data_IF_698335598293
#
_entry.id   IF_698335598293
#
_cell.length_a   1.000
_cell.length_b   1.000
_cell.length_c   1.000
_cell.angle_alpha   90.00
_cell.angle_beta   90.00
_cell.angle_gamma   90.00
#
_symmetry.space_group_name_H-M   'P 1'
#
loop_
_entity.id
_entity.type
_entity.pdbx_description
1 polymer ?
#
# COMPACT_ATOMS: atom_id res chain seq x y z
N UNK A 1 -16.81 -17.75 24.53
CA UNK A 1 -16.61 -16.92 23.66
C UNK A 1 -15.00 -16.91 23.93
N UNK A 2 -14.26 -16.43 22.60
CA UNK A 2 -13.44 -16.32 22.71
C UNK A 2 -12.39 -14.57 22.65
N UNK A 3 -11.77 -14.10 23.86
CA UNK A 3 -11.54 -13.10 23.45
C UNK A 3 -11.04 -12.63 22.37
N UNK A 4 -11.13 -11.66 22.26
CA UNK A 4 -10.64 -10.97 20.73
C UNK A 4 -9.37 -10.14 21.11
N UNK A 5 -8.53 -10.61 19.65
CA UNK A 5 -7.20 -10.26 20.23
C UNK A 5 -6.72 -8.79 19.78
N UNK A 6 -6.05 -8.04 20.82
CA UNK A 6 -5.82 -6.93 20.78
C UNK A 6 -4.50 -6.69 20.57
N UNK A 7 -4.44 -5.48 19.62
CA UNK A 7 -2.71 -5.41 18.95
C UNK A 7 -2.33 -3.79 19.14
N UNK A 8 -1.49 -3.45 19.56
CA UNK A 8 -0.81 -2.07 20.50
C UNK A 8 -0.60 -1.84 18.76
N UNK A 9 -0.89 -0.32 18.50
CA UNK A 9 -0.38 0.26 16.85
C UNK A 9 0.83 1.74 17.85
N UNK A 10 1.41 1.61 17.82
CA UNK A 10 2.41 2.40 18.06
C UNK A 10 2.13 4.32 17.32
N UNK A 11 2.56 5.16 17.84
CA UNK A 11 3.01 6.37 17.00
C UNK A 11 3.00 5.89 15.43
N UNK A 12 3.25 6.38 14.57
CA UNK A 12 3.81 6.71 13.31
C UNK A 12 3.32 7.85 12.36
N UNK A 13 4.25 8.09 11.36
CA UNK A 13 3.93 8.74 10.02
C UNK A 13 2.35 7.84 9.46
N UNK A 14 1.57 8.74 8.74
CA UNK A 14 0.72 7.87 8.55
C UNK A 14 0.32 6.50 7.65
N UNK A 15 1.54 6.81 6.75
CA UNK A 15 2.29 5.55 6.28
C UNK A 15 2.68 4.31 6.92
N UNK A 16 3.68 4.93 8.08
CA UNK A 16 3.84 3.55 9.65
C UNK A 16 2.50 2.92 10.05
N UNK A 17 1.58 3.86 10.39
CA UNK A 17 0.49 3.08 10.44
C UNK A 17 -0.57 2.17 10.17
N UNK A 18 -0.64 2.29 8.50
CA UNK A 18 -0.80 1.60 7.68
C UNK A 18 -0.20 0.35 7.63
N UNK A 19 1.11 0.33 7.70
CA UNK A 19 1.83 -1.03 7.93
C UNK A 19 1.59 -1.15 9.13
N UNK A 20 1.82 -0.75 9.93
CA UNK A 20 1.52 -1.76 11.31
C UNK A 20 0.09 -2.43 11.56
N UNK A 21 -1.21 -1.80 11.37
CA UNK A 21 -2.25 -2.09 10.86
C UNK A 21 -2.61 -3.61 10.31
N UNK A 22 -1.50 -3.61 9.01
CA UNK A 22 -1.54 -4.58 8.01
C UNK A 22 -0.73 -5.69 8.69
N UNK A 23 0.31 -5.27 9.24
CA UNK A 23 1.26 -6.58 10.24
C UNK A 23 0.03 -7.27 11.42
N UNK A 24 -0.63 -5.95 11.98
CA UNK A 24 -1.35 -6.53 13.45
C UNK A 24 -2.78 -7.29 12.68
N UNK A 25 -3.36 -7.23 11.70
CA UNK A 25 -3.96 -8.09 10.96
C UNK A 25 -3.57 -9.20 10.14
N UNK A 26 -1.76 -9.58 9.38
CA UNK A 26 -1.61 -10.68 9.43
C UNK A 26 -1.27 -11.29 10.47
N UNK A 27 -0.85 -10.76 11.98
CA UNK A 27 -1.11 -12.12 13.15
C UNK A 27 -2.76 -12.13 13.59
N UNK A 28 -3.20 -11.11 13.30
CA UNK A 28 -4.48 -11.93 13.79
C UNK A 28 -5.15 -13.26 12.86
N UNK A 29 -4.97 -13.24 11.74
CA UNK A 29 -5.02 -14.27 10.43
C UNK A 29 -6.87 -14.02 10.20
N UNK A 30 -7.14 -14.88 10.45
CA UNK A 30 -8.75 -14.77 10.24
C UNK A 30 -9.81 -14.50 11.42
N UNK A 31 -8.63 -13.89 12.14
CA UNK A 31 -9.89 -13.49 13.58
C UNK A 31 -10.32 -12.48 13.59
N UNK A 32 -11.05 -11.86 13.71
CA UNK A 32 -11.55 -10.78 14.08
C UNK A 32 -10.96 -9.34 15.31
N UNK A 33 -10.17 -8.45 15.48
CA UNK A 33 -9.40 -8.11 16.08
C UNK A 33 -9.57 -6.50 16.09
N UNK A 34 -8.84 -6.27 17.80
CA UNK A 34 -8.81 -4.58 17.53
C UNK A 34 -7.51 -4.30 17.77
N UNK A 35 -7.61 -2.74 17.23
CA UNK A 35 -6.81 -1.84 16.95
C UNK A 35 -6.83 -0.58 18.57
N UNK A 36 -5.61 -1.01 18.64
CA UNK A 36 -5.00 -0.22 20.43
C UNK A 36 -4.30 0.97 19.91
N UNK A 37 -4.81 2.36 19.97
CA UNK A 37 -3.94 3.66 19.60
C UNK A 37 -3.12 3.93 21.15
N UNK A 38 -1.90 3.99 21.23
CA UNK A 38 -1.14 4.25 22.28
C UNK A 38 -1.42 6.29 22.35
N UNK A 39 -1.15 6.85 21.39
CA UNK A 39 -1.35 8.14 21.19
C UNK A 39 -2.54 8.99 21.40
N UNK A 40 -3.65 8.06 21.40
CA UNK A 40 -5.08 8.76 21.48
C UNK A 40 -5.29 9.69 22.19
N UNK A 41 -4.79 9.32 23.59
CA UNK A 41 -4.81 10.45 25.08
C UNK A 41 -4.61 12.09 23.87
N UNK A 42 -3.73 11.98 23.15
CA UNK A 42 -3.24 13.27 22.40
C UNK A 42 -4.15 13.19 20.64
N UNK A 43 -5.06 12.72 20.67
CA UNK A 43 -5.81 13.14 19.78
C UNK A 43 -7.10 13.91 19.55
N UNK A 44 -7.41 14.81 18.80
CA UNK A 44 -8.62 15.25 18.63
C UNK A 44 -9.49 14.43 18.16
N UNK A 45 -10.97 14.58 18.31
CA UNK A 45 -12.22 14.31 17.83
C UNK A 45 -12.22 13.44 16.42
N UNK A 46 -11.96 14.58 15.78
CA UNK A 46 -11.42 13.97 14.17
C UNK A 46 -10.45 13.11 13.72
N UNK A 47 -9.49 13.12 14.69
CA UNK A 47 -8.03 12.53 14.67
C UNK A 47 -8.59 11.48 15.34
N UNK A 48 -9.37 10.90 16.18
CA UNK A 48 -9.88 9.57 16.66
C UNK A 48 -10.58 8.92 15.35
N UNK A 49 -11.70 9.26 15.07
CA UNK A 49 -12.87 9.27 13.88
C UNK A 49 -11.72 8.98 12.99
N UNK A 50 -10.62 9.31 12.34
CA UNK A 50 -10.24 9.15 11.75
C UNK A 50 -9.25 7.69 11.53
N UNK A 51 -8.58 7.58 12.86
CA UNK A 51 -8.03 6.24 13.13
C UNK A 51 -9.08 5.20 12.74
N UNK A 52 -9.98 5.31 13.50
CA UNK A 52 -10.85 3.82 13.44
C UNK A 52 -11.37 3.91 12.00
N UNK A 53 -11.76 4.64 11.31
CA UNK A 53 -11.59 4.06 9.55
C UNK A 53 -10.53 3.38 9.49
N UNK A 54 -9.11 4.15 9.57
CA UNK A 54 -8.08 3.77 8.99
C UNK A 54 -8.06 1.57 9.41
N UNK A 55 -8.32 2.09 10.23
CA UNK A 55 -8.50 0.74 11.21
C UNK A 55 -9.37 -0.70 10.64
N UNK A 56 -10.77 0.01 10.69
CA UNK A 56 -11.49 -1.13 9.51
C UNK A 56 -11.38 -1.05 8.32
N UNK A 57 -10.66 0.02 7.79
CA UNK A 57 -9.95 -0.55 5.87
C UNK A 57 -8.74 -1.69 6.15
N UNK A 58 -7.78 -1.47 7.06
CA UNK A 58 -7.05 -2.46 7.39
C UNK A 58 -7.55 -3.95 8.28
N UNK A 59 -9.08 -3.60 8.14
CA UNK A 59 -9.92 -5.25 9.00
C UNK A 59 -9.71 -5.40 9.91
N UNK A 60 -9.67 -3.91 11.18
CA UNK A 60 -9.95 -3.95 12.42
C UNK A 60 -10.93 -4.18 12.67
N UNK A 61 -11.91 -4.82 13.62
CA UNK A 61 -13.59 -5.26 14.34
C UNK A 61 -13.53 -4.02 15.16
N UNK A 62 -12.76 -2.88 15.15
CA UNK A 62 -12.80 -1.95 16.26
C UNK A 62 -11.61 -1.47 16.94
N UNK A 63 -11.13 -0.03 16.99
CA UNK A 63 -10.38 0.54 17.84
C UNK A 63 -10.65 1.04 19.09
N UNK A 64 -9.23 1.44 19.82
CA UNK A 64 -9.77 2.16 21.24
C UNK A 64 -8.16 2.69 21.43
N UNK A 65 -8.24 3.14 22.06
CA UNK A 65 -7.02 3.95 22.83
C UNK A 65 -6.27 3.49 24.01
N UNK A 66 -5.17 4.16 24.28
CA UNK A 66 -4.27 3.27 25.25
C UNK A 66 -4.83 2.63 26.69
N UNK A 67 -6.05 3.10 27.36
CA UNK A 67 -6.48 2.72 28.50
C UNK A 67 -7.66 1.86 27.93
N UNK A 68 -8.09 1.68 26.75
CA UNK A 68 -8.97 0.17 26.21
C UNK A 68 -10.76 1.33 26.24
N UNK A 69 -10.86 2.41 25.64
CA UNK A 69 -11.60 3.22 25.62
C UNK A 69 -12.00 3.28 23.88
N UNK A 70 -12.90 3.47 23.57
CA UNK A 70 -13.88 2.94 22.27
C UNK A 70 -13.12 4.85 21.92
N UNK A 71 -12.94 4.71 20.29
CA UNK A 71 -12.09 5.59 19.41
C UNK A 71 -13.42 6.37 19.31
N UNK A 72 -14.27 5.77 19.14
CA UNK A 72 -15.98 6.05 18.81
C UNK A 72 -16.79 6.18 19.53
N UNK A 73 -17.57 7.29 19.55
CA UNK A 73 -18.78 7.42 20.30
C UNK A 73 -19.93 6.49 19.72
N UNK A 74 -20.68 5.97 21.14
CA UNK A 74 -21.71 4.51 20.82
C UNK A 74 -22.81 5.00 20.52
N UNK A 75 -23.00 4.11 19.28
CA UNK A 75 -24.40 4.77 18.79
C UNK A 75 -24.54 5.80 17.63
N UNK A 76 -22.94 6.29 17.61
CA UNK A 76 -22.76 7.21 16.48
C UNK A 76 -23.31 6.50 15.34
N UNK A 77 -23.25 7.60 14.40
CA UNK A 77 -23.66 7.03 12.72
C UNK A 77 -21.81 5.50 12.27
N UNK A 78 -21.11 6.82 12.72
CA UNK A 78 -19.81 6.20 12.28
C UNK A 78 -19.44 4.75 13.02
N UNK A 79 -20.66 4.69 14.41
CA UNK A 79 -19.99 3.57 15.70
C UNK A 79 -21.00 2.04 14.35
N UNK A 80 -22.14 2.53 14.24
CA UNK A 80 -22.92 1.60 13.53
C UNK A 80 -22.45 1.18 12.07
N UNK A 81 -21.91 2.20 11.33
CA UNK A 81 -21.14 1.99 9.76
C UNK A 81 -20.14 1.11 10.17
N UNK A 82 -19.35 1.17 10.88
CA UNK A 82 -18.34 0.55 11.38
C UNK A 82 -18.67 -1.19 11.66
N UNK A 83 -19.77 -1.39 12.72
CA UNK A 83 -20.53 -2.43 12.98
C UNK A 83 -20.52 -3.06 12.05
N UNK A 84 -21.23 -2.47 10.89
CA UNK A 84 -22.18 -3.41 9.79
C UNK A 84 -20.69 -3.94 9.09
N UNK A 85 -19.57 -3.55 8.65
CA UNK A 85 -18.01 -3.52 8.18
C UNK A 85 -17.67 -4.80 9.04
N UNK A 86 -17.62 -4.92 10.56
CA UNK A 86 -16.83 -6.22 10.64
C UNK A 86 -17.68 -7.40 10.48
N UNK A 87 -18.74 -7.37 9.65
CA UNK A 87 -19.36 -8.70 9.91
C UNK A 87 -18.83 -9.34 8.36
N UNK A 88 -18.14 -8.89 7.23
CA UNK A 88 -18.02 -9.34 6.08
C UNK A 88 -16.41 -9.06 5.57
N UNK A 89 -15.29 -10.29 5.64
CA UNK A 89 -14.16 -10.51 4.96
C UNK A 89 -14.12 -10.85 3.98
N UNK A 90 -15.49 -10.02 2.51
CA UNK A 90 -15.71 -10.69 1.52
C UNK A 90 -14.82 -10.12 0.18
N UNK A 91 -14.08 -9.35 0.59
CA UNK A 91 -13.66 -8.62 -0.66
C UNK A 91 -12.06 -8.96 -0.44
N UNK A 92 -11.27 -9.80 -1.17
CA UNK A 92 -9.89 -10.52 -1.72
C UNK A 92 -9.32 -9.00 -2.15
N UNK A 93 -7.93 -9.02 -1.50
CA UNK A 93 -6.87 -7.91 -2.43
C UNK A 93 -6.58 -8.61 -3.39
N UNK A 94 -6.52 -7.86 -4.74
CA UNK A 94 -6.01 -8.24 -5.89
C UNK A 94 -4.13 -7.97 -5.86
N UNK A 95 -3.62 -7.97 -4.66
CA UNK A 95 -2.34 -7.78 -4.13
C UNK A 95 -1.81 -8.40 -2.98
N UNK A 96 -1.05 -9.21 -3.08
CA UNK A 96 -0.57 -9.81 -1.43
C UNK A 96 1.00 -9.49 -1.57
N UNK A 97 1.30 -9.03 -0.30
CA UNK A 97 2.52 -9.28 0.34
C UNK A 97 3.16 -10.58 1.30
N UNK A 98 3.78 -11.20 0.46
CA UNK A 98 4.30 -12.41 1.18
C UNK A 98 5.47 -12.45 1.87
N UNK A 99 5.35 -12.25 3.18
CA UNK A 99 6.74 -12.47 4.14
C UNK A 99 6.59 -13.22 5.34
N UNK A 100 7.84 -13.82 5.92
CA UNK A 100 7.84 -14.49 7.05
C UNK A 100 7.90 -13.39 8.68
N UNK A 101 8.29 -12.41 8.44
CA UNK A 101 8.85 -11.66 9.25
C UNK A 101 8.60 -9.97 8.32
N UNK A 102 7.21 -9.44 8.43
CA UNK A 102 6.83 -8.07 8.12
C UNK A 102 8.11 -7.21 8.46
N UNK A 103 7.71 -7.21 10.00
CA UNK A 103 8.77 -5.60 10.53
C UNK A 103 10.26 -5.32 9.98
N UNK A 104 10.50 -6.43 9.84
CA UNK A 104 12.30 -6.62 9.49
C UNK A 104 12.64 -6.30 8.03
N UNK A 105 11.65 -6.49 7.49
CA UNK A 105 11.59 -6.17 5.93
C UNK A 105 11.47 -5.21 5.13
N UNK A 106 12.71 -4.27 4.88
CA UNK A 106 12.47 -2.96 4.43
C UNK A 106 12.43 -2.73 3.18
N UNK A 107 12.50 -4.10 2.00
CA UNK A 107 11.78 -3.70 0.48
C UNK A 107 10.17 -4.32 0.71
N UNK A 108 9.73 -5.01 1.05
CA UNK A 108 8.36 -5.10 1.58
C UNK A 108 7.73 -3.70 1.91
N UNK A 109 8.18 -3.17 3.19
CA UNK A 109 7.42 -1.89 3.64
C UNK A 109 7.55 -0.64 2.24
N UNK A 110 8.52 -1.14 1.50
CA UNK A 110 8.49 -0.08 0.82
C UNK A 110 7.52 -0.40 -0.39
N UNK A 111 7.13 -1.57 -1.00
CA UNK A 111 6.35 -1.95 -1.90
C UNK A 111 4.58 -2.35 -1.25
N UNK A 112 4.52 -2.39 -0.17
CA UNK A 112 3.70 -1.81 0.68
C UNK A 112 3.29 0.02 0.14
N UNK A 113 3.91 0.36 0.68
CA UNK A 113 3.44 2.17 0.23
C UNK A 113 3.57 2.46 -0.95
N UNK A 114 4.36 1.75 -1.70
CA UNK A 114 3.86 2.17 -3.32
C UNK A 114 2.52 1.35 -3.98
N UNK A 115 2.51 0.54 -3.39
CA UNK A 115 0.86 0.09 -3.61
C UNK A 115 -0.27 0.80 -2.95
N UNK A 116 0.01 1.30 -1.56
CA UNK A 116 -0.87 2.01 -0.68
C UNK A 116 -1.22 3.28 -1.42
N UNK A 117 0.23 3.96 -1.84
CA UNK A 117 0.04 5.68 -2.42
C UNK A 117 -0.82 4.95 -4.36
N UNK A 118 -0.03 4.26 -4.94
CA UNK A 118 -1.20 3.54 -5.92
C UNK A 118 -2.55 3.63 -6.03
N UNK A 119 -3.39 3.46 -4.75
CA UNK A 119 -4.60 3.60 -4.37
C UNK A 119 -4.69 1.75 -4.07
N UNK A 120 -4.00 1.18 -4.12
CA UNK A 120 -3.96 -0.78 -3.16
C UNK A 120 -4.31 -0.72 -2.39
N UNK A 121 -4.76 -1.35 -1.53
CA UNK A 121 -4.99 -1.80 -0.38
C UNK A 121 -4.29 -3.49 -0.28
N UNK A 122 -2.98 -3.58 -0.62
CA UNK A 122 -2.62 -4.42 -0.28
C UNK A 122 -2.70 -5.55 1.12
N UNK A 123 -2.31 -7.12 0.63
CA UNK A 123 -2.37 -7.39 2.36
C UNK A 123 -1.43 -8.27 2.33
N UNK A 124 -0.60 -8.37 3.57
CA UNK A 124 0.36 -9.06 4.34
C UNK A 124 -0.16 -10.14 4.82
N UNK A 125 0.51 -11.60 4.38
CA UNK A 125 0.35 -13.03 4.58
C UNK A 125 1.48 -13.79 4.27
N UNK A 126 0.88 -14.60 5.53
CA UNK A 126 2.74 -15.04 5.97
C UNK A 126 2.11 -16.51 5.00
N UNK A 127 3.90 -17.03 4.35
CA UNK A 127 4.08 -17.93 3.45
C UNK A 127 3.88 -19.28 4.48
N UNK A 128 2.42 -19.52 5.04
CA UNK A 128 2.07 -20.89 5.70
C UNK A 128 0.90 -21.48 4.71
N UNK A 129 0.07 -22.69 4.97
CA UNK A 129 -1.06 -23.14 4.82
C UNK A 129 -2.07 -22.06 4.16
N UNK A 130 -2.43 -21.27 5.27
CA UNK A 130 -3.62 -20.51 5.26
C UNK A 130 -3.18 -19.24 4.07
N UNK A 131 -1.77 -18.69 4.69
CA UNK A 131 -2.02 -17.44 4.07
C UNK A 131 -1.84 -17.71 2.07
N UNK A 132 -1.42 -19.01 1.97
CA UNK A 132 -1.36 -19.42 0.45
C UNK A 132 -2.66 -19.62 -0.06
N UNK A 133 -3.52 -20.38 0.89
CA UNK A 133 -5.20 -20.56 0.29
C UNK A 133 -5.77 -19.50 -0.07
N UNK A 134 -5.44 -18.05 1.00
CA UNK A 134 -5.66 -16.68 0.26
C UNK A 134 -5.18 -15.92 -0.95
N UNK A 135 -3.98 -16.49 -1.40
CA UNK A 135 -3.82 -16.18 -2.78
C UNK A 135 -4.42 -16.09 -3.80
N UNK A 136 -5.35 -17.82 -3.94
CA UNK A 136 -6.13 -18.06 -5.32
C UNK A 136 -6.62 -17.05 -5.54
N UNK A 137 -6.92 -16.16 -4.86
CA UNK A 137 -7.97 -14.85 -5.46
C UNK A 137 -7.07 -13.67 -6.16
N UNK A 138 -6.32 -13.70 -5.68
CA UNK A 138 -5.12 -12.60 -6.09
C UNK A 138 -4.28 -12.62 -7.68
N UNK A 139 -3.72 -11.75 -8.11
CA UNK A 139 -3.65 -11.87 -9.29
C UNK A 139 -2.12 -10.69 -9.36
N UNK A 140 -1.23 -10.48 -8.17
CA UNK A 140 -0.56 -9.78 -7.72
C UNK A 140 0.17 -10.22 -6.54
N UNK A 141 1.41 -11.13 -6.34
CA UNK A 141 2.40 -11.45 -5.41
C UNK A 141 3.59 -10.82 -5.04
N UNK A 142 3.92 -9.89 -4.19
CA UNK A 142 5.01 -9.58 -3.90
C UNK A 142 6.10 -10.23 -2.71
N UNK A 143 6.79 -10.76 -2.87
CA UNK A 143 7.47 -11.82 -2.03
C UNK A 143 9.07 -11.81 -2.03
N UNK A 144 9.29 -11.72 -0.34
CA UNK A 144 10.68 -11.82 -0.02
C UNK A 144 11.83 -12.49 -0.67
N UNK A 145 13.16 -11.68 -0.97
CA UNK A 145 13.48 -12.57 -1.49
C UNK A 145 14.09 -14.04 -1.05
N UNK A 146 13.93 -14.40 0.52
CA UNK A 146 14.50 -16.04 1.06
C UNK A 146 13.04 -16.71 0.78
N UNK A 147 12.40 -16.52 0.28
CA UNK A 147 11.06 -17.44 -0.07
C UNK A 147 11.81 -18.43 -1.12
N UNK A 148 11.18 -19.42 -1.08
CA UNK A 148 11.92 -20.57 -1.92
C UNK A 148 11.29 -20.80 -3.34
N UNK A 149 12.04 -20.79 -4.67
CA UNK A 149 11.60 -20.90 -5.99
C UNK A 149 10.46 -21.97 -6.02
N UNK A 150 10.50 -22.71 -5.29
CA UNK A 150 9.23 -24.17 -5.85
C UNK A 150 7.80 -22.85 -5.72
N UNK A 151 7.56 -22.25 -4.43
CA UNK A 151 6.58 -21.35 -3.65
C UNK A 151 6.34 -20.39 -5.29
N UNK A 152 7.36 -19.69 -5.69
CA UNK A 152 7.43 -18.70 -6.37
C UNK A 152 6.57 -19.16 -8.25
N UNK A 153 7.44 -20.68 -8.33
CA UNK A 153 6.87 -21.05 -9.23
C UNK A 153 5.23 -21.63 -9.39
N UNK A 154 4.74 -21.91 -8.11
CA UNK A 154 3.23 -22.34 -7.74
C UNK A 154 2.81 -21.16 -8.04
N UNK A 155 3.28 -20.38 -7.41
CA UNK A 155 2.08 -18.83 -7.29
C UNK A 155 2.41 -18.47 -9.13
N UNK A 156 3.42 -18.35 -9.70
CA UNK A 156 2.94 -18.03 -11.41
C UNK A 156 2.09 -19.51 -11.49
N UNK A 157 2.36 -20.51 -11.82
CA UNK A 157 1.41 -21.51 -12.08
C UNK A 157 0.15 -21.33 -11.99
N UNK A 158 -0.55 -20.58 -11.13
CA UNK A 158 -1.83 -19.77 -11.02
C UNK A 158 -2.27 -18.80 -11.42
N UNK A 159 -1.41 -18.00 -12.50
CA UNK A 159 -1.92 -17.20 -13.10
C UNK A 159 -1.16 -16.02 -12.41
N UNK A 160 -0.58 -15.97 -10.98
CA UNK A 160 -0.33 -14.78 -10.35
C UNK A 160 0.97 -14.07 -11.18
N UNK A 161 1.27 -12.87 -11.53
CA UNK A 161 2.03 -11.75 -11.72
C UNK A 161 3.08 -12.17 -10.37
N UNK A 162 4.62 -12.29 -10.01
CA UNK A 162 4.87 -12.36 -9.12
C UNK A 162 6.49 -11.60 -9.52
N UNK A 163 6.58 -10.55 -7.91
CA UNK A 163 7.74 -9.83 -7.67
C UNK A 163 8.55 -10.26 -6.86
N UNK A 164 9.43 -10.35 -6.96
CA UNK A 164 10.72 -11.14 -6.17
C UNK A 164 11.61 -9.93 -6.52
N UNK A 165 12.29 -9.30 -5.02
CA UNK A 165 12.81 -8.04 -4.70
C UNK A 165 14.13 -8.54 -4.05
N UNK A 166 15.25 -9.14 -5.01
CA UNK A 166 16.43 -9.33 -4.75
C UNK A 166 17.38 -8.46 -3.92
N UNK A 167 17.17 -7.23 -4.03
CA UNK A 167 17.88 -5.96 -3.76
C UNK A 167 18.57 -6.34 -2.16
N UNK A 168 19.31 -6.72 -1.71
CA UNK A 168 19.87 -7.11 -0.08
C UNK A 168 20.31 -6.21 0.17
N UNK A 169 20.16 -6.75 2.03
CA UNK A 169 20.37 -5.64 2.75
C UNK A 169 20.75 -4.84 3.52
N UNK A 170 21.02 -3.85 4.26
CA UNK A 170 20.21 -3.24 6.07
C UNK A 170 20.05 -2.42 5.89
N UNK A 171 19.11 -2.19 6.58
CA UNK A 171 18.35 -0.62 7.40
C UNK A 171 17.10 -0.39 6.55
N UNK A 172 15.99 0.80 7.28
CA UNK A 172 15.07 1.57 6.41
C UNK A 172 15.77 2.53 5.36
N UNK A 173 14.49 2.38 4.28
CA UNK A 173 15.29 3.40 3.42
C UNK A 173 15.22 4.55 3.79
N UNK A 174 16.38 4.89 4.00
CA UNK A 174 16.98 6.74 4.18
C UNK A 174 16.31 7.24 3.07
N UNK A 175 15.18 7.85 3.06
CA UNK A 175 14.56 9.10 3.07
C UNK A 175 14.74 9.79 1.27
N UNK A 176 15.55 8.46 -0.03
CA UNK A 176 15.34 9.13 -0.96
C UNK A 176 14.35 9.08 -1.74
N UNK A 177 13.08 9.24 -0.86
CA UNK A 177 12.35 9.78 -1.82
C UNK A 177 12.36 10.72 -2.77
N UNK A 178 11.97 9.94 -4.54
CA UNK A 178 11.76 11.13 -5.65
C UNK A 178 11.27 12.03 -5.05
N UNK A 179 12.43 13.56 -4.78
CA UNK A 179 11.70 14.75 -4.18
C UNK A 179 10.72 15.33 -5.17
N UNK A 180 9.84 14.65 -6.07
CA UNK A 180 8.98 15.11 -6.61
C UNK A 180 7.63 14.94 -6.66
N UNK A 181 7.76 13.13 -6.66
CA UNK A 181 6.38 12.50 -6.37
C UNK A 181 5.87 12.77 -4.45
N UNK A 182 7.04 12.42 -3.94
CA UNK A 182 7.23 12.42 -2.44
C UNK A 182 6.45 14.40 -1.89
N UNK A 183 7.21 15.51 -2.83
CA UNK A 183 6.58 16.49 -2.80
C UNK A 183 5.47 16.53 -2.72
N UNK A 184 4.94 16.50 -4.00
CA UNK A 184 3.30 17.12 -4.22
C UNK A 184 2.19 16.01 -2.80
N UNK A 185 3.07 15.27 -1.91
CA UNK A 185 2.21 14.37 -1.09
C UNK A 185 2.31 14.33 0.15
N UNK A 186 3.67 15.06 0.51
CA UNK A 186 4.59 15.11 1.54
C UNK A 186 5.12 15.93 2.18
N UNK A 187 5.06 17.48 2.70
CA UNK A 187 5.55 18.16 3.37
C UNK A 187 6.06 17.47 4.80
N UNK A 188 5.89 16.25 4.78
CA UNK A 188 6.66 15.11 5.64
C UNK A 188 7.86 15.25 6.53
N UNK A 189 8.93 16.33 4.85
CA UNK A 189 10.60 16.13 5.12
C UNK A 189 10.18 17.61 5.81
N UNK A 190 9.33 18.82 5.79
CA UNK A 190 9.50 20.12 6.77
C UNK A 190 9.30 19.59 7.98
N UNK A 191 8.09 18.75 8.37
CA UNK A 191 7.65 17.97 9.95
C UNK A 191 8.81 17.67 10.24
N UNK A 192 9.78 16.29 9.44
CA UNK A 192 10.86 15.73 10.24
C UNK A 192 11.76 16.57 10.14
N UNK A 193 12.02 17.53 9.57
CA UNK A 193 13.35 18.89 9.38
C UNK A 193 12.84 19.45 11.05
N UNK A 194 11.43 20.09 11.03
CA UNK A 194 10.52 20.65 12.35
C UNK A 194 10.99 19.92 13.34
N UNK A 195 10.78 18.13 13.30
CA UNK A 195 11.11 17.18 14.52
C UNK A 195 12.98 16.96 15.12
N UNK A 196 13.64 17.81 13.94
CA UNK A 196 14.74 17.47 15.16
C UNK A 196 15.86 16.23 13.87
N UNK A 197 14.98 15.94 12.66
CA UNK A 197 15.86 15.39 11.69
C UNK A 197 16.88 16.33 11.06
N UNK A 198 17.77 15.33 11.13
CA UNK A 198 19.37 16.29 10.88
C UNK A 198 19.35 16.50 9.70
N UNK A 199 20.45 17.73 9.58
CA UNK A 199 21.07 17.91 8.10
C UNK A 199 20.92 16.90 7.06
N UNK A 200 20.66 17.53 5.68
CA UNK A 200 20.80 15.47 4.43
C UNK A 200 22.42 15.53 4.19
N UNK A 201 22.90 14.28 4.20
CA UNK A 201 24.27 14.13 4.20
C UNK A 201 24.43 14.08 3.17
N UNK A 202 25.73 14.81 2.70
CA UNK A 202 26.38 13.91 1.23
C UNK A 202 25.84 12.33 0.71
N UNK A 203 25.14 12.52 -0.56
CA UNK A 203 24.14 11.09 -0.60
C UNK A 203 22.74 11.63 -1.05
N UNK A 204 22.45 12.30 -0.35
CA UNK A 204 20.70 12.77 -0.26
C UNK A 204 20.07 13.55 -1.80
N UNK A 205 21.32 13.03 -2.80
CA UNK A 205 20.56 13.58 -4.28
C UNK A 205 19.70 12.36 -4.89
N UNK A 206 19.43 12.47 -6.21
CA UNK A 206 18.89 11.65 -6.76
C UNK A 206 19.38 10.66 -7.38
N UNK A 207 19.02 9.14 -6.88
CA UNK A 207 19.78 8.20 -7.66
C UNK A 207 20.01 7.58 -8.70
N UNK A 208 20.72 6.61 -9.26
CA UNK A 208 22.03 7.03 -10.37
C UNK A 208 20.41 6.40 -11.77
N UNK A 209 20.34 6.69 -12.99
CA UNK A 209 19.49 6.40 -13.77
C UNK A 209 19.78 5.07 -14.13
N UNK A 210 18.43 4.16 -14.57
CA UNK A 210 18.44 3.02 -14.84
C UNK A 210 19.01 2.94 -16.42
N UNK A 211 19.29 1.90 -16.94
CA UNK A 211 20.00 2.20 -18.19
C UNK A 211 18.91 0.90 -19.35
N UNK A 212 18.67 1.15 -20.10
CA UNK A 212 18.06 0.02 -21.23
C UNK A 212 16.74 0.06 -20.77
N UNK A 213 15.70 1.26 -20.59
CA UNK A 213 14.34 1.01 -20.21
C UNK A 213 13.36 0.60 -21.06
N UNK A 214 12.55 -0.43 -20.89
CA UNK A 214 11.94 -1.00 -21.93
C UNK A 214 11.08 0.16 -22.34
N UNK A 215 10.16 0.02 -23.54
CA UNK A 215 8.95 1.27 -23.39
C UNK A 215 7.99 1.06 -22.77
N UNK A 216 7.61 -0.13 -22.19
CA UNK A 216 6.77 -0.31 -21.85
C UNK A 216 6.72 0.14 -20.31
N UNK A 217 7.80 0.22 -19.22
CA UNK A 217 7.97 0.31 -17.97
C UNK A 217 8.04 2.55 -18.10
N UNK A 218 8.84 3.05 -19.31
CA UNK A 218 8.53 4.20 -19.59
C UNK A 218 7.36 4.61 -19.62
N UNK A 219 6.65 4.16 -20.45
CA UNK A 219 5.09 4.61 -20.72
C UNK A 219 4.54 4.61 -19.08
N UNK A 220 4.63 3.08 -18.30
CA UNK A 220 4.02 3.74 -17.24
C UNK A 220 4.82 4.66 -16.25
N UNK A 221 5.47 5.22 -16.12
CA UNK A 221 6.47 6.00 -15.76
C UNK A 221 5.81 8.07 -16.54
N UNK A 222 5.61 7.25 -17.51
CA UNK A 222 4.68 8.94 -17.63
C UNK A 222 3.52 9.54 -17.29
N UNK A 223 3.09 8.28 -16.58
CA UNK A 223 1.79 8.46 -16.19
C UNK A 223 1.19 8.92 -14.85
N UNK A 224 2.83 8.89 -14.41
CA UNK A 224 2.96 9.01 -12.58
C UNK A 224 2.98 10.82 -12.72
N UNK A 225 3.57 11.58 -13.83
CA UNK A 225 2.99 13.24 -13.77
C UNK A 225 3.49 13.82 -14.79
N UNK A 226 3.63 14.90 -14.68
CA UNK A 226 4.03 16.07 -16.17
C UNK A 226 5.38 17.49 -15.01
N UNK A 227 6.48 17.45 -15.44
CA UNK A 227 7.54 16.27 -16.03
C UNK A 227 7.20 14.89 -15.83
N UNK A 228 7.60 13.71 -16.12
CA UNK A 228 7.72 12.23 -16.12
C UNK A 228 8.72 11.88 -15.19
N UNK A 229 8.92 11.44 -14.44
CA UNK A 229 9.97 10.69 -13.53
C UNK A 229 10.77 9.97 -14.25
N UNK A 230 12.47 10.14 -14.50
CA UNK A 230 13.33 9.10 -15.02
C UNK A 230 13.15 7.95 -13.98
N UNK A 231 13.14 6.20 -14.31
CA UNK A 231 13.22 5.40 -13.75
C UNK A 231 15.07 5.67 -13.08
N UNK A 232 15.43 5.04 -12.01
CA UNK A 232 16.09 5.04 -10.97
C UNK A 232 16.33 4.09 -10.09
N UNK A 233 17.61 3.45 -9.35
CA UNK A 233 17.95 3.23 -8.44
C UNK A 233 18.81 3.98 -7.62
N UNK A 234 18.54 3.20 -6.05
CA UNK A 234 19.08 4.05 -4.78
C UNK A 234 20.48 3.60 -4.70
N UNK A 235 20.67 2.51 -5.18
CA UNK A 235 22.45 1.80 -5.13
C UNK A 235 22.56 2.34 -6.29
N UNK A 236 24.07 2.48 -6.14
CA UNK A 236 24.87 2.46 -7.31
C UNK A 236 25.38 1.52 -8.32
N UNK A 237 25.88 0.85 -7.10
CA UNK A 237 26.21 -0.84 -7.82
C UNK A 237 25.03 -1.99 -7.27
N UNK A 238 24.04 -1.81 -8.04
CA UNK A 238 23.36 -3.21 -7.34
C UNK A 238 23.80 -4.37 -8.03
N UNK A 239 23.92 -5.91 -6.97
CA UNK A 239 24.46 -7.16 -7.35
C UNK A 239 23.67 -7.30 -8.79
N UNK A 240 24.38 -8.12 -10.30
CA UNK A 240 23.59 -8.43 -11.18
C UNK A 240 22.56 -9.78 -10.56
N UNK A 241 21.49 -9.74 -11.31
CA UNK A 241 20.74 -10.39 -11.12
C UNK A 241 21.22 -11.86 -11.63
N UNK A 242 20.98 -13.05 -10.95
CA UNK A 242 21.78 -14.15 -11.21
C UNK A 242 20.35 -15.34 -11.90
N UNK A 243 20.38 -16.68 -11.85
CA UNK A 243 19.82 -17.57 -12.38
C UNK A 243 18.41 -16.97 -13.27
N UNK A 244 18.55 -16.20 -14.24
CA UNK A 244 17.70 -15.51 -15.07
C UNK A 244 17.73 -16.95 -15.86
N UNK A 245 16.19 -17.11 -16.25
CA UNK A 245 15.96 -17.82 -17.43
C UNK A 245 16.08 -17.96 -18.70
N UNK A 246 16.23 -18.45 -19.84
CA UNK A 246 16.18 -17.91 -21.03
C UNK A 246 14.98 -17.38 -21.86
N UNK A 247 14.19 -17.05 -21.34
CA UNK A 247 12.93 -16.26 -21.43
C UNK A 247 12.66 -15.07 -20.66
N UNK A 248 13.78 -14.82 -20.23
CA UNK A 248 13.60 -13.68 -19.77
C UNK A 248 13.85 -11.95 -20.48
N UNK A 249 12.69 -11.44 -19.80
CA UNK A 249 12.72 -10.59 -21.36
C UNK A 249 13.37 -9.50 -20.25
N UNK A 250 14.21 -8.32 -20.84
CA UNK A 250 15.16 -7.47 -19.76
C UNK A 250 13.79 -6.37 -19.70
N UNK A 251 13.82 -5.57 -18.77
CA UNK A 251 12.94 -4.48 -18.42
C UNK A 251 13.53 -3.35 -18.08
N UNK A 252 14.55 -3.63 -17.88
CA UNK A 252 15.99 -2.51 -17.22
C UNK A 252 17.34 -2.80 -17.13
N UNK A 253 18.59 -2.09 -17.44
CA UNK A 253 19.91 -2.74 -16.90
C UNK A 253 20.13 -1.35 -15.89
N UNK A 254 21.38 -2.13 -14.65
CA UNK A 254 21.56 -1.48 -13.81
C UNK A 254 22.56 -0.04 -14.46
N UNK A 255 22.81 0.78 -13.39
CA UNK A 255 23.24 2.46 -14.16
C UNK A 255 24.58 2.14 -14.69
N UNK A 256 25.72 0.91 -14.50
CA UNK A 256 26.75 0.98 -14.91
C UNK A 256 26.85 -0.37 -16.51
N UNK A 257 25.46 -0.64 -16.74
CA UNK A 257 25.29 -1.47 -17.80
C UNK A 257 25.89 -2.92 -17.56
N UNK A 258 26.30 -2.94 -16.60
CA UNK A 258 26.52 -4.57 -15.93
C UNK A 258 26.12 -5.65 -15.89
N UNK A 259 24.72 -5.75 -16.24
CA UNK A 259 23.81 -6.33 -16.17
C UNK A 259 22.50 -5.93 -16.49
N UNK A 260 20.98 -7.08 -15.72
CA UNK A 260 19.85 -6.94 -15.58
C UNK A 260 19.44 -6.13 -14.17
N UNK A 261 18.82 -4.70 -14.26
CA UNK A 261 18.22 -4.62 -12.77
C UNK A 261 17.21 -4.94 -12.46
N UNK A 262 16.08 -5.21 -13.91
CA UNK A 262 14.62 -5.50 -13.69
C UNK A 262 14.58 -6.34 -15.05
N UNK A 263 13.75 -7.97 -14.44
CA UNK A 263 13.27 -8.88 -15.93
C UNK A 263 11.95 -9.22 -15.17
N UNK A 264 11.47 -9.82 -16.37
CA UNK A 264 9.79 -10.36 -16.42
C UNK A 264 10.26 -11.94 -17.43
N UNK A 265 9.84 -12.80 -16.34
CA UNK A 265 9.87 -14.08 -16.97
C UNK A 265 8.60 -14.44 -17.36
N UNK A 266 8.23 -14.89 -18.18
CA UNK A 266 6.78 -15.63 -17.87
C UNK A 266 6.79 -16.83 -17.85
N UNK A 267 5.67 -17.00 -16.90
CA UNK A 267 5.89 -18.85 -16.12
C UNK A 267 4.67 -19.18 -16.03
N UNK A 268 3.93 -19.89 -17.18
CA UNK A 268 2.98 -20.58 -17.31
C UNK A 268 1.71 -19.63 -17.85
N UNK A 269 0.81 -18.90 -17.05
CA UNK A 269 -0.13 -17.81 -17.30
C UNK A 269 -0.24 -17.11 -16.51
N UNK A 270 1.10 -16.95 -15.32
CA UNK A 270 1.85 -15.53 -14.71
C UNK A 270 2.82 -14.92 -15.31
N UNK A 271 3.97 -15.16 -14.34
CA UNK A 271 5.35 -14.50 -14.98
C UNK A 271 5.95 -14.32 -13.16
N UNK A 272 7.27 -14.47 -13.50
CA UNK A 272 8.21 -13.54 -12.19
C UNK A 272 8.95 -12.40 -12.99
N UNK A 273 9.04 -11.38 -12.37
CA UNK A 273 9.52 -9.77 -11.89
C UNK A 273 10.61 -10.23 -11.15
N UNK A 274 12.09 -9.77 -11.70
CA UNK A 274 13.20 -9.77 -10.14
C UNK A 274 13.63 -8.59 -10.53
N UNK A 275 13.94 -8.10 -9.31
CA UNK A 275 14.66 -6.74 -9.14
C UNK A 275 15.97 -6.91 -8.47
N UNK A 276 16.86 -6.53 -8.87
CA UNK A 276 18.33 -6.26 -7.74
C UNK A 276 18.57 -5.33 -7.72
N UNK A 277 18.11 -3.98 -8.45
CA UNK A 277 17.81 -2.37 -7.86
C UNK A 277 16.87 -2.10 -6.80
N UNK A 278 17.35 -1.47 -5.66
CA UNK A 278 16.94 -0.63 -4.72
C UNK A 278 16.58 0.36 -5.35
N UNK A 279 14.98 0.12 -5.78
CA UNK A 279 14.17 0.92 -6.83
C UNK A 279 14.08 2.72 -5.94
N UNK A 280 13.61 3.57 -6.50
CA UNK A 280 13.13 5.26 -5.90
C UNK A 280 11.26 4.79 -6.04
N UNK A 281 11.07 5.58 -5.25
CA UNK A 281 9.62 5.66 -4.93
C UNK A 281 9.26 5.61 -6.51
N UNK A 282 9.42 6.34 -7.07
CA UNK A 282 8.83 6.44 -8.63
C UNK A 282 8.77 5.37 -9.47
N UNK A 283 9.83 4.86 -9.29
CA UNK A 283 10.51 3.72 -10.20
C UNK A 283 9.31 2.41 -9.60
N UNK A 284 9.45 2.34 -7.94
CA UNK A 284 8.91 1.27 -7.56
C UNK A 284 7.07 1.57 -8.37
N UNK A 285 6.51 2.66 -8.33
CA UNK A 285 4.81 3.28 -9.00
C UNK A 285 4.58 2.85 -10.65
N UNK A 286 6.52 2.97 -11.11
CA UNK A 286 5.77 2.95 -12.17
C UNK A 286 5.98 1.72 -12.41
N UNK A 287 6.85 0.82 -11.77
CA UNK A 287 7.03 -0.58 -11.84
C UNK A 287 5.38 -1.69 -11.42
N UNK A 288 5.06 -1.03 -10.35
CA UNK A 288 3.95 -1.46 -9.82
C UNK A 288 2.56 -0.81 -10.81
N UNK A 289 2.28 0.09 -11.51
CA UNK A 289 1.61 -0.03 -12.75
C UNK A 289 1.51 -0.71 -13.46
N UNK A 290 2.81 -1.11 -14.01
CA UNK A 290 3.02 -2.16 -15.43
C UNK A 290 3.13 -3.27 -14.97
N UNK A 291 3.34 -3.86 -13.76
CA UNK A 291 3.00 -5.39 -13.59
C UNK A 291 1.30 -5.18 -12.88
N UNK A 292 1.00 -4.02 -12.59
CA UNK A 292 -0.83 -4.62 -12.35
C UNK A 292 -1.65 -4.22 -13.22
N UNK A 293 -0.90 -3.51 -14.82
CA UNK A 293 -1.91 -4.01 -16.11
C UNK A 293 -1.32 -5.16 -16.50
N UNK A 294 -0.01 -5.82 -16.17
CA UNK A 294 -0.03 -7.09 -16.91
C UNK A 294 -0.95 -8.11 -16.14
N UNK A 295 -1.16 -7.82 -14.75
CA UNK A 295 -2.07 -8.58 -13.71
C UNK A 295 -3.57 -8.21 -14.01
N UNK A 296 -4.01 -7.35 -15.01
CA UNK A 296 -5.58 -7.24 -15.10
C UNK A 296 -6.24 -6.18 -13.67
N UNK A 297 -5.21 -5.89 -12.94
CA UNK A 297 -5.21 -5.10 -11.44
C UNK A 297 -6.07 -3.38 -11.55
N UNK A 298 -7.09 -2.68 -11.48
CA UNK A 298 -7.64 -1.59 -10.88
C UNK A 298 -7.61 -1.56 -9.60
N UNK A 299 -6.90 -0.21 -8.99
CA UNK A 299 -7.69 0.47 -7.72
C UNK A 299 -8.85 -0.06 -7.00
N UNK A 300 -9.54 -0.16 -6.22
CA UNK A 300 -10.80 -0.10 -5.92
C UNK A 300 -11.70 1.58 -6.38
N UNK A 301 -11.43 2.79 -6.02
CA UNK A 301 -11.88 3.74 -6.78
C UNK A 301 -10.47 4.17 -7.71
N UNK A 302 -10.97 4.57 -8.90
CA UNK A 302 -10.24 4.96 -10.03
C UNK A 302 -9.87 6.32 -9.82
N UNK A 303 -8.97 7.03 -10.15
CA UNK A 303 -8.53 8.24 -10.01
C UNK A 303 -8.49 8.69 -9.02
N UNK A 304 -8.29 7.89 -7.32
CA UNK A 304 -8.03 8.90 -6.66
C UNK A 304 -6.41 9.52 -6.55
N UNK A 305 -6.86 10.84 -6.02
CA UNK A 305 -5.64 11.72 -5.95
C UNK A 305 -4.71 11.18 -5.22
N UNK A 306 -3.44 11.36 -5.63
CA UNK A 306 -2.20 11.16 -4.82
C UNK A 306 -2.14 11.36 -3.14
N UNK A 307 -2.05 10.73 -2.56
CA UNK A 307 -2.10 10.74 -1.00
C UNK A 307 -3.39 10.51 -0.15
N UNK A 308 -4.25 10.08 -1.08
CA UNK A 308 -5.38 9.62 -0.69
C UNK A 308 -5.92 7.77 -0.53
N UNK A 309 -5.41 6.92 0.75
CA UNK A 309 -5.93 5.78 0.58
C UNK A 309 -7.56 5.74 0.64
N UNK A 310 -7.87 4.33 -0.41
CA UNK A 310 -9.25 4.33 -0.81
C UNK A 310 -9.28 2.48 -0.49
N UNK A 311 -10.08 2.12 0.65
CA UNK A 311 -10.36 0.52 0.23
C UNK A 311 -11.99 0.93 0.57
N UNK A 312 -12.19 -0.65 0.07
CA UNK A 312 -13.97 -1.33 -0.18
C UNK A 312 -14.12 -2.23 0.69
N UNK A 313 -15.02 -2.27 1.69
CA UNK A 313 -15.44 -3.14 2.72
C UNK A 313 -16.99 -3.31 2.76
N UNK A 314 -17.28 -4.33 2.36
CA UNK A 314 -19.10 -4.77 2.31
C UNK A 314 -19.86 -3.30 1.93
N UNK A 315 -19.51 -3.21 0.48
CA UNK A 315 -19.85 -1.95 -0.42
C UNK A 315 -19.84 -0.77 0.09
N UNK A 316 -19.03 -0.36 1.62
CA UNK A 316 -18.45 0.58 1.77
C UNK A 316 -16.98 1.23 0.98
N UNK A 317 -16.99 2.55 1.22
CA UNK A 317 -15.65 3.16 0.53
C UNK A 317 -14.85 3.55 1.95
N UNK A 318 -13.69 3.35 2.34
CA UNK A 318 -12.98 3.99 3.41
C UNK A 318 -12.04 4.75 2.44
N UNK A 319 -11.92 6.00 3.11
CA UNK A 319 -11.25 7.08 2.67
C UNK A 319 -10.63 7.71 3.45
N UNK A 320 -8.76 7.57 3.30
CA UNK A 320 -7.97 8.55 4.57
C UNK A 320 -7.08 9.06 3.64
N UNK A 321 -7.10 10.52 3.74
CA UNK A 321 -6.50 11.71 3.26
C UNK A 321 -4.72 11.61 3.95
N UNK A 322 -4.09 10.93 3.82
CA UNK A 322 -2.78 10.67 4.50
C UNK A 322 -1.65 12.67 3.50
N UNK A 323 -2.26 13.38 3.12
CA UNK A 323 -1.55 14.46 2.64
C UNK A 323 -1.87 15.55 3.68
N UNK A 324 -0.99 16.61 3.79
CA UNK A 324 -1.37 17.95 5.07
C UNK A 324 -1.72 18.84 4.29
N UNK A 325 -2.68 18.58 3.27
CA UNK A 325 -3.78 19.44 2.37
C UNK A 325 -4.85 18.51 2.05
N UNK A 326 -5.87 19.47 2.11
CA UNK A 326 -7.18 18.83 1.68
C UNK A 326 -7.20 18.36 0.21
N UNK A 327 -8.28 17.08 0.10
CA UNK A 327 -7.75 16.68 -1.20
C UNK A 327 -9.30 16.60 -2.11
N UNK A 328 -9.73 16.77 -3.18
CA UNK A 328 -10.94 16.90 -4.01
C UNK A 328 -10.93 15.38 -4.58
N UNK A 329 -12.19 14.48 -4.07
CA UNK A 329 -12.42 13.65 -4.54
C UNK A 329 -13.59 13.74 -5.75
N UNK A 330 -13.64 12.87 -7.21
CA UNK A 330 -14.43 12.83 -7.87
C UNK A 330 -15.21 11.13 -7.66
N UNK A 331 -16.62 11.39 -8.34
CA UNK A 331 -17.64 10.20 -7.83
C UNK A 331 -17.73 9.62 -6.94
N UNK A 332 -17.72 10.21 -5.82
CA UNK A 332 -17.83 9.94 -4.33
C UNK A 332 -19.57 9.97 -4.13
N UNK A 333 -20.07 8.66 -4.15
CA UNK A 333 -21.47 9.11 -4.03
C UNK A 333 -22.25 8.22 -2.62
N UNK A 334 -23.15 8.74 -2.09
CA UNK A 334 -23.60 7.85 -0.51
C UNK A 334 -23.41 8.82 0.29
N UNK A 335 -23.46 8.34 1.42
CA UNK A 335 -23.08 9.17 2.99
C UNK A 335 -22.08 8.95 3.59
N UNK A 336 -21.72 9.90 3.80
CA UNK A 336 -20.19 10.09 5.32
C UNK A 336 -20.71 9.93 6.21
N UNK A 337 -20.30 8.91 7.17
CA UNK A 337 -20.79 8.43 8.09
C UNK A 337 -19.97 9.06 9.42
N UNK A 338 -18.64 9.69 8.77
CA UNK A 338 -17.86 10.59 9.79
C UNK A 338 -18.09 12.06 10.19
N UNK A 339 -19.07 12.80 8.92
CA UNK A 339 -19.32 13.84 8.92
C UNK A 339 -20.65 13.83 8.99
N UNK A 340 -21.73 12.53 8.85
CA UNK A 340 -23.08 12.59 8.52
C UNK A 340 -23.83 13.09 7.50
N UNK A 341 -23.20 14.10 6.38
CA UNK A 341 -22.90 14.63 5.08
C UNK A 341 -23.31 13.98 4.18
N UNK A 342 -24.26 14.00 2.86
CA UNK A 342 -24.81 13.60 2.16
C UNK A 342 -23.40 13.71 0.79
N UNK A 343 -22.64 13.12 0.22
CA UNK A 343 -21.83 12.73 -1.30
C UNK A 343 -22.89 12.40 -2.58
N UNK A 344 -22.61 13.73 -3.22
CA UNK A 344 -23.36 13.86 -4.29
C UNK A 344 -22.23 14.00 -5.72
N UNK A 345 -21.30 13.19 -5.86
CA UNK A 345 -20.16 13.02 -6.43
C UNK A 345 -19.10 13.51 -6.35
N UNK A 346 -18.96 14.88 -5.99
CA UNK A 346 -18.05 15.52 -5.38
C UNK A 346 -17.80 15.63 -4.08
N UNK A 347 -16.58 15.22 -3.54
CA UNK A 347 -16.50 15.41 -1.66
C UNK A 347 -15.06 16.28 -1.60
N UNK A 348 -14.81 16.71 -0.09
CA UNK A 348 -13.37 17.36 -0.19
C UNK A 348 -13.29 16.56 1.18
N UNK A 349 -12.03 16.18 1.21
CA UNK A 349 -10.98 15.38 1.89
C UNK A 349 -10.33 16.33 2.67
N UNK A 350 -10.50 16.55 3.79
CA UNK A 350 -9.48 17.55 4.68
C UNK A 350 -8.43 16.72 5.09
N UNK A 351 -7.33 17.48 5.27
CA UNK A 351 -5.68 16.98 5.45
C UNK A 351 -5.76 16.12 6.93
N UNK A 352 -5.04 15.07 6.75
CA UNK A 352 -5.31 13.98 7.62
C UNK A 352 -6.75 13.38 8.33
N UNK A 353 -7.40 13.62 7.78
CA UNK A 353 -9.20 12.83 7.76
C UNK A 353 -9.46 11.95 6.64
N UNK A 354 -10.60 11.35 7.77
CA UNK A 354 -10.82 10.50 6.62
C UNK A 354 -12.00 10.18 6.69
N UNK A 355 -13.05 9.33 5.68
CA UNK A 355 -14.21 9.77 5.14
C UNK A 355 -14.76 8.24 5.17
N UNK A 356 -16.16 7.65 5.84
CA UNK A 356 -16.54 6.31 5.57
C UNK A 356 -17.92 6.52 4.71
N UNK A 357 -17.84 5.91 3.34
CA UNK A 357 -18.84 6.18 2.54
C UNK A 357 -19.71 4.88 2.72
N UNK A 358 -21.17 4.68 3.15
CA UNK A 358 -21.61 3.82 2.86
C UNK A 358 -23.35 4.17 1.97
N UNK A 359 -23.40 2.85 1.11
CA UNK A 359 -24.43 3.16 0.27
C UNK A 359 -23.96 3.55 -0.91
N UNK A 360 -22.50 3.44 -1.10
CA UNK A 360 -21.79 3.67 -2.42
C UNK A 360 -21.74 2.53 -3.28
N UNK A 361 -22.81 2.39 -3.94
CA UNK A 361 -23.01 1.26 -4.93
C UNK A 361 -24.38 1.37 -5.38
N UNK A 362 -25.42 1.74 -4.97
CA UNK A 362 -26.38 1.82 -5.51
C UNK A 362 -26.70 3.37 -6.70
N UNK A 363 -26.29 2.84 -8.05
CA UNK A 363 -26.62 3.93 -9.12
C UNK A 363 -28.20 4.18 -8.98
N UNK A 364 -28.31 5.29 -8.69
CA UNK A 364 -29.64 6.25 -8.79
C UNK A 364 -30.90 6.28 -9.35
N UNK A 365 -29.83 5.64 -10.81
CA UNK A 365 -30.82 5.42 -12.34
C UNK A 365 -30.99 4.06 -11.92
N UNK A 366 -31.31 3.07 -11.09
CA UNK A 366 -31.41 1.46 -11.05
C UNK A 366 -32.78 1.53 -10.29
N UNK A 367 -33.04 2.48 -9.20
CA UNK A 367 -34.48 2.87 -8.60
C UNK A 367 -35.80 3.64 -9.74
N UNK A 368 -35.58 3.57 -10.52
CA UNK A 368 -36.93 4.27 -11.82
C UNK A 368 -37.37 2.97 -12.49
#
# INVERSE_FOLDING_TARGET
MTEMPVFTIPPASAHGLAFALDCARAEAGARSWIARFEDAARMSESERSGRAVLAAAHGAAGAQGGAGESLVAAGSELDEALGSLAARDDELAGIVLLCADPEGSGPLRAWHRSAWEAGYAPRILRPDERGLALTRACRLAIVEGGLGCELIEDLCGRGLQVIRDESAEDGHPRFADSGIVAHRISRAHRAFFESGGGVPSPGDGPGPLLRDVSPLLHRAMDLLGDPAPAPRTLNASPPPLRGIGASAQLIASVPDASGPAITREPIASGGLWRISARLDAATSRGLLALVAAVAHLAPPHPEMPDGVECARRSGALLLFNHADRARELSAIIGRDAVSGSECTGHALLGPASAMLVVGAGEDPRRRA
#
